data_IF_999663941838
#
_entry.id   IF_999663941838
#
_cell.length_a   1.000
_cell.length_b   1.000
_cell.length_c   1.000
_cell.angle_alpha   90.00
_cell.angle_beta   90.00
_cell.angle_gamma   90.00
#
_symmetry.space_group_name_H-M   'P 1'
#
loop_
_entity.id
_entity.type
_entity.pdbx_description
1 polymer ?
#
# COMPACT_ATOMS: atom_id res chain seq x y z
N UNK A 1 -20.45 8.06 31.03
CA UNK A 1 -20.67 8.79 29.32
C UNK A 1 -19.61 9.55 29.64
N UNK A 2 -18.70 9.74 28.70
CA UNK A 2 -17.87 10.83 29.05
C UNK A 2 -16.82 10.34 27.49
N UNK A 3 -17.75 10.56 26.07
CA UNK A 3 -17.37 10.69 25.07
C UNK A 3 -16.78 11.81 24.72
N UNK A 4 -16.17 12.30 25.40
CA UNK A 4 -15.17 13.63 24.85
C UNK A 4 -13.76 13.70 24.76
N UNK A 5 -13.15 13.60 23.55
CA UNK A 5 -11.86 13.24 23.56
C UNK A 5 -10.96 14.82 24.31
N UNK A 6 -10.24 14.51 25.17
CA UNK A 6 -9.62 15.85 25.92
C UNK A 6 -8.23 16.47 25.21
N UNK A 7 -8.54 16.73 24.30
CA UNK A 7 -6.99 17.08 23.45
C UNK A 7 -6.24 18.75 24.15
N UNK A 8 -6.34 18.32 25.50
CA UNK A 8 -5.94 19.35 26.60
C UNK A 8 -4.26 19.64 26.57
N UNK A 9 -3.65 18.73 25.96
CA UNK A 9 -1.98 19.02 25.76
C UNK A 9 -1.34 20.01 24.19
N UNK A 10 -0.58 20.56 25.07
CA UNK A 10 -0.08 21.60 24.38
C UNK A 10 0.75 20.79 22.72
N UNK A 11 0.16 21.62 21.49
CA UNK A 11 0.46 21.28 20.40
C UNK A 11 2.03 21.35 20.49
N UNK A 12 2.96 20.10 20.14
CA UNK A 12 4.16 20.25 20.42
C UNK A 12 4.38 19.86 18.66
N UNK A 13 5.23 20.90 18.24
CA UNK A 13 5.30 21.18 16.74
C UNK A 13 6.78 20.95 16.88
N UNK A 14 7.07 19.51 16.00
CA UNK A 14 8.50 19.19 16.00
C UNK A 14 8.86 20.27 14.42
N UNK A 15 10.05 20.85 14.53
CA UNK A 15 10.42 21.57 13.49
C UNK A 15 11.80 20.70 12.67
N UNK A 16 11.86 19.72 13.28
CA UNK A 16 12.67 18.93 12.28
C UNK A 16 12.48 18.48 11.33
N UNK A 17 10.97 18.21 10.54
CA UNK A 17 10.25 17.65 10.13
C UNK A 17 9.81 19.17 8.68
N UNK A 18 11.31 19.55 7.69
CA UNK A 18 10.77 20.89 6.50
C UNK A 18 9.41 20.61 5.61
N UNK A 19 9.98 18.99 5.33
CA UNK A 19 9.08 18.87 3.95
C UNK A 19 8.57 17.10 4.42
N UNK A 20 7.81 16.91 3.45
CA UNK A 20 7.13 15.25 3.23
C UNK A 20 6.88 15.29 2.24
N UNK A 21 7.28 14.57 1.14
CA UNK A 21 7.28 14.32 -0.11
C UNK A 21 6.62 12.97 -0.61
N UNK A 22 5.36 12.47 -1.54
CA UNK A 22 5.04 10.76 -1.74
C UNK A 22 6.22 10.75 -3.26
N UNK A 23 6.59 9.60 -3.17
CA UNK A 23 6.99 9.26 -4.41
C UNK A 23 6.34 8.36 -4.87
N UNK A 24 6.40 7.85 -6.02
CA UNK A 24 6.32 6.49 -6.77
C UNK A 24 7.32 5.47 -7.41
N UNK A 25 7.27 4.58 -6.57
CA UNK A 25 8.39 3.89 -7.62
C UNK A 25 7.77 2.26 -7.77
N UNK A 26 8.15 2.17 -8.78
CA UNK A 26 7.50 0.79 -9.74
C UNK A 26 8.74 -0.68 -9.40
N UNK A 27 7.97 -1.21 -9.13
CA UNK A 27 8.59 -2.53 -9.01
C UNK A 27 9.91 -3.47 -9.73
N UNK A 28 10.69 -3.81 -9.42
CA UNK A 28 11.58 -4.52 -10.18
C UNK A 28 11.34 -6.24 -9.78
N UNK A 29 10.72 -6.55 -11.15
CA UNK A 29 10.33 -8.05 -10.78
C UNK A 29 10.69 -8.70 -12.72
N UNK A 30 11.42 -9.68 -12.12
CA UNK A 30 11.72 -10.40 -13.50
C UNK A 30 10.32 -10.78 -14.22
N UNK A 31 9.99 -11.10 -15.36
CA UNK A 31 8.84 -10.98 -16.04
C UNK A 31 8.16 -11.74 -15.74
N UNK A 32 7.55 -13.12 -14.85
CA UNK A 32 7.49 -14.04 -14.57
C UNK A 32 6.66 -13.24 -13.22
N UNK A 33 4.94 -13.30 -13.11
CA UNK A 33 4.57 -13.52 -11.88
C UNK A 33 3.90 -15.29 -11.45
N UNK A 34 5.10 -15.51 -11.13
CA UNK A 34 4.78 -16.93 -10.56
C UNK A 34 4.38 -17.19 -9.27
N UNK A 35 4.57 -18.77 -8.24
CA UNK A 35 3.99 -18.61 -7.24
C UNK A 35 5.04 -18.38 -6.26
N UNK A 36 5.03 -17.78 -5.19
CA UNK A 36 5.95 -17.41 -4.41
C UNK A 36 7.44 -16.33 -4.88
N UNK A 37 6.62 -15.65 -6.08
CA UNK A 37 7.88 -14.16 -7.04
C UNK A 37 7.62 -13.23 -5.59
N UNK A 38 9.02 -12.81 -5.53
CA UNK A 38 9.49 -11.48 -4.91
C UNK A 38 9.34 -10.96 -5.56
N UNK A 39 8.43 -9.71 -4.91
CA UNK A 39 8.46 -8.26 -5.54
C UNK A 39 9.40 -7.51 -5.00
N UNK A 40 10.47 -6.44 -5.62
CA UNK A 40 11.31 -5.65 -5.08
C UNK A 40 11.24 -4.15 -5.09
N UNK A 41 10.89 -3.52 -4.40
CA UNK A 41 10.78 -2.05 -4.67
C UNK A 41 12.30 -1.17 -4.26
N UNK A 42 13.24 -0.74 -4.99
CA UNK A 42 14.37 -0.85 -4.82
C UNK A 42 14.15 1.14 -4.67
N UNK A 43 14.15 1.57 -3.01
CA UNK A 43 14.00 3.07 -2.84
C UNK A 43 16.06 3.68 -3.44
N UNK A 44 16.23 4.59 -4.33
CA UNK A 44 17.05 4.71 -5.07
C UNK A 44 18.02 5.83 -4.10
N UNK A 45 17.16 6.27 -3.02
CA UNK A 45 17.99 7.62 -2.38
C UNK A 45 18.42 7.56 -0.86
N UNK A 46 19.56 7.11 -0.72
CA UNK A 46 20.21 7.19 -0.08
C UNK A 46 20.50 8.46 1.31
N UNK A 47 19.89 9.26 0.95
CA UNK A 47 20.05 10.86 1.56
C UNK A 47 18.45 10.78 2.01
N UNK A 48 17.54 10.29 1.86
CA UNK A 48 16.16 10.47 2.27
C UNK A 48 15.65 9.61 3.22
N UNK A 49 15.17 10.15 4.31
CA UNK A 49 14.68 9.52 5.72
C UNK A 49 13.14 8.71 4.81
N UNK A 50 12.77 7.59 4.55
CA UNK A 50 11.56 7.70 4.40
C UNK A 50 11.10 6.69 4.96
N UNK A 51 9.60 6.70 5.28
CA UNK A 51 8.63 6.58 6.41
C UNK A 51 8.01 5.32 5.50
N UNK A 52 8.35 3.62 5.98
CA UNK A 52 7.42 2.67 5.38
C UNK A 52 6.39 3.19 5.75
N UNK A 53 5.89 3.15 7.13
CA UNK A 53 4.78 2.89 7.44
C UNK A 53 3.31 3.72 7.05
N UNK A 54 3.79 4.88 6.19
CA UNK A 54 3.09 6.00 5.74
C UNK A 54 2.48 5.60 4.31
N UNK A 55 3.33 3.94 3.34
CA UNK A 55 3.20 3.71 2.37
C UNK A 55 2.58 2.92 1.80
N UNK A 56 1.89 3.08 0.64
CA UNK A 56 0.84 2.34 0.25
C UNK A 56 1.47 1.47 -1.40
N UNK A 57 0.11 0.41 -1.52
CA UNK A 57 0.59 -0.69 -2.66
C UNK A 57 -0.67 -0.27 -3.50
N UNK A 58 -0.24 0.76 -4.79
CA UNK A 58 -1.26 0.74 -5.63
C UNK A 58 -1.44 -0.26 -6.74
N UNK A 59 -2.60 -1.21 -6.69
CA UNK A 59 -2.96 -2.53 -7.54
C UNK A 59 -4.11 -2.01 -8.39
N UNK A 60 -3.70 -2.31 -9.14
CA UNK A 60 -4.52 -2.28 -10.76
C UNK A 60 -4.80 -3.87 -11.27
N UNK A 61 -5.66 -4.12 -11.71
CA UNK A 61 -6.24 -5.55 -12.23
C UNK A 61 -7.58 -5.54 -13.34
N UNK A 62 -7.62 -6.19 -14.09
CA UNK A 62 -9.13 -6.84 -14.46
C UNK A 62 -9.52 -7.83 -14.05
N UNK A 63 -10.48 -7.89 -13.10
CA UNK A 63 -11.01 -9.30 -12.84
C UNK A 63 -11.86 -10.17 -14.11
N UNK A 64 -11.92 -11.29 -14.36
CA UNK A 64 -12.54 -12.19 -14.93
C UNK A 64 -13.01 -13.00 -14.10
N UNK A 65 -14.44 -13.90 -15.08
CA UNK A 65 -14.89 -14.61 -14.61
C UNK A 65 -13.68 -16.01 -15.04
N UNK A 66 -13.80 -17.59 -14.63
CA UNK A 66 -13.28 -18.44 -14.90
C UNK A 66 -13.39 -19.17 -16.18
N UNK A 67 -14.49 -18.52 -16.81
CA UNK A 67 -14.90 -18.97 -18.47
C UNK A 67 -14.16 -17.64 -19.04
N UNK A 68 -13.54 -16.84 -18.85
CA UNK A 68 -13.39 -15.69 -19.57
C UNK A 68 -14.49 -14.77 -19.93
N UNK A 69 -15.54 -14.58 -19.11
CA UNK A 69 -16.67 -13.82 -19.34
C UNK A 69 -16.41 -12.50 -18.26
N UNK A 70 -16.64 -11.44 -18.88
CA UNK A 70 -16.59 -10.24 -17.91
C UNK A 70 -17.61 -10.49 -16.90
N UNK A 71 -17.20 -10.27 -15.76
CA UNK A 71 -18.06 -9.80 -14.51
C UNK A 71 -19.03 -8.76 -14.69
N UNK A 72 -19.91 -8.88 -14.25
CA UNK A 72 -21.39 -8.47 -14.42
C UNK A 72 -21.25 -7.37 -13.26
N UNK A 73 -22.46 -6.18 -13.85
CA UNK A 73 -22.26 -4.86 -13.37
C UNK A 73 -21.92 -4.45 -11.73
N UNK A 74 -22.06 -5.54 -11.05
CA UNK A 74 -22.09 -5.16 -9.64
C UNK A 74 -21.16 -6.72 -8.92
N UNK A 75 -19.86 -6.64 -8.25
CA UNK A 75 -19.46 -7.52 -7.80
C UNK A 75 -19.07 -7.09 -6.72
N UNK A 76 -19.27 -7.71 -5.23
CA UNK A 76 -18.91 -7.58 -3.97
C UNK A 76 -17.97 -8.44 -4.01
N UNK A 77 -16.62 -7.99 -3.43
CA UNK A 77 -15.44 -8.77 -3.10
C UNK A 77 -15.97 -9.17 -1.50
N UNK A 78 -16.09 -10.31 -0.92
CA UNK A 78 -16.18 -10.61 0.31
C UNK A 78 -15.01 -10.44 1.11
N UNK A 79 -14.16 -10.31 0.31
CA UNK A 79 -12.96 -10.22 1.08
C UNK A 79 -11.41 -9.51 -0.19
N UNK A 80 -10.69 -9.03 1.45
CA UNK A 80 -9.62 -8.01 0.06
C UNK A 80 -8.68 -9.29 -0.24
N UNK A 81 -8.60 -9.93 -1.40
CA UNK A 81 -8.74 -11.11 -2.45
C UNK A 81 -6.83 -10.22 -2.66
N UNK A 82 -6.15 -9.22 -2.57
CA UNK A 82 -5.30 -8.27 -2.68
C UNK A 82 -4.55 -8.68 -1.81
N UNK A 83 -4.97 -8.59 -0.60
CA UNK A 83 -4.58 -8.87 0.93
C UNK A 83 -3.75 -10.32 0.68
N UNK A 84 -4.66 -11.60 0.67
CA UNK A 84 -4.47 -12.67 0.60
C UNK A 84 -3.03 -12.91 -0.26
N UNK A 85 -2.87 -12.07 -1.63
CA UNK A 85 -1.63 -12.69 -2.38
C UNK A 85 -0.51 -12.19 -1.86
N UNK A 86 -0.17 -11.43 -0.29
CA UNK A 86 1.02 -10.94 -0.05
C UNK A 86 1.02 -12.41 1.19
N UNK A 87 1.79 -13.16 1.77
CA UNK A 87 2.45 -13.96 2.88
C UNK A 87 3.18 -12.76 3.36
N UNK A 88 4.01 -12.53 2.74
CA UNK A 88 4.82 -11.43 3.90
C UNK A 88 4.82 -9.81 3.31
N UNK A 89 5.10 -8.93 3.89
CA UNK A 89 5.54 -7.53 3.56
C UNK A 89 6.63 -7.20 4.44
N UNK A 90 7.51 -7.13 4.04
CA UNK A 90 8.87 -6.64 5.02
C UNK A 90 9.43 -4.68 4.12
#
# INVERSE_FOLDING_TARGET
MTEILNIGDEPIFDGRIVKIETHTYNPFANTTFGHSDEIRIPIQQQDLYTLPHESYLYIAGKLMLRNGEHIGPRMVMGNNCVAFMFDEIR
#
